data_IF_690613459240
#
_entry.id   IF_690613459240
#
_cell.length_a   1.000
_cell.length_b   1.000
_cell.length_c   1.000
_cell.angle_alpha   90.00
_cell.angle_beta   90.00
_cell.angle_gamma   90.00
#
_symmetry.space_group_name_H-M   'P 1'
#
loop_
_entity.id
_entity.type
_entity.pdbx_description
1 polymer ?
#
# COMPACT_ATOMS: atom_id res chain seq x y z
N UNK A 1 2.13 2.44 10.70
CA UNK A 1 1.34 1.55 9.78
C UNK A 1 0.10 1.55 9.82
N UNK A 2 -0.39 1.45 8.35
CA UNK A 2 -1.77 2.04 7.92
C UNK A 2 -2.23 0.78 7.43
N UNK A 3 -3.84 0.04 7.59
CA UNK A 3 -3.58 -0.79 6.89
C UNK A 3 -5.17 -0.76 5.96
N UNK A 4 -4.94 -0.68 4.63
CA UNK A 4 -6.06 -0.54 3.80
C UNK A 4 -7.16 -1.78 3.87
N UNK A 5 -8.01 -1.94 3.84
CA UNK A 5 -9.25 -3.25 4.40
C UNK A 5 -9.99 -3.54 3.00
N UNK A 6 -10.26 -4.83 3.09
CA UNK A 6 -10.79 -5.61 1.20
C UNK A 6 -12.41 -4.50 1.39
N UNK A 7 -13.06 -4.17 2.62
CA UNK A 7 -13.94 -3.78 2.79
C UNK A 7 -14.09 -1.71 1.82
N UNK A 8 -12.82 -1.40 1.28
CA UNK A 8 -12.98 -0.02 1.47
C UNK A 8 -12.56 -0.01 -0.24
N UNK A 9 -13.31 -1.24 -1.05
CA UNK A 9 -13.86 -1.24 -2.34
C UNK A 9 -12.73 -1.53 -3.63
N UNK A 10 -13.12 -1.27 -4.80
CA UNK A 10 -12.32 -1.15 -6.23
C UNK A 10 -10.97 -0.82 -6.15
N UNK A 11 -10.75 0.37 -5.08
CA UNK A 11 -9.18 0.96 -4.92
C UNK A 11 -7.75 0.25 -4.42
N UNK A 12 -8.70 -1.27 -3.64
CA UNK A 12 -7.22 -2.15 -3.42
C UNK A 12 -7.26 -3.32 -4.52
N UNK A 13 -8.38 -3.93 -5.14
CA UNK A 13 -8.87 -4.71 -6.57
C UNK A 13 -7.97 -4.25 -7.49
N UNK A 14 -7.66 -2.82 -8.13
CA UNK A 14 -7.67 -2.43 -9.62
C UNK A 14 -5.79 -2.48 -9.91
N UNK A 15 -5.06 -1.93 -8.52
CA UNK A 15 -3.76 -1.83 -8.26
C UNK A 15 -2.92 -2.97 -8.49
N UNK A 16 -2.12 -3.03 -9.27
CA UNK A 16 -1.24 -3.95 -8.95
C UNK A 16 -0.04 -3.40 -7.88
N UNK A 17 0.32 -4.35 -7.16
CA UNK A 17 1.42 -3.91 -6.29
C UNK A 17 2.56 -3.09 -6.45
N UNK A 18 2.65 -2.39 -5.86
CA UNK A 18 4.00 -1.31 -5.92
C UNK A 18 4.42 -0.75 -5.27
N UNK A 19 5.92 -0.66 -5.01
CA UNK A 19 6.14 0.30 -3.66
C UNK A 19 7.00 1.74 -4.59
N UNK A 20 7.13 2.85 -3.39
CA UNK A 20 7.46 4.22 -3.78
C UNK A 20 8.80 4.31 -3.22
N UNK A 21 10.04 5.23 -3.70
CA UNK A 21 11.11 5.41 -2.42
C UNK A 21 11.33 6.84 -2.97
N UNK A 22 11.82 7.44 -1.37
CA UNK A 22 12.29 8.55 -1.50
C UNK A 22 13.94 8.53 -1.18
N UNK A 23 14.56 9.37 -1.55
CA UNK A 23 16.09 9.18 -1.44
C UNK A 23 16.37 10.14 -0.47
N UNK A 24 16.01 11.33 0.00
CA UNK A 24 15.96 12.91 0.18
C UNK A 24 15.15 12.86 1.38
N UNK A 25 15.37 14.07 2.14
CA UNK A 25 14.27 14.31 3.67
C UNK A 25 13.31 14.67 3.03
N UNK A 26 12.83 14.85 1.81
CA UNK A 26 11.09 15.71 1.43
C UNK A 26 11.17 14.30 0.97
N UNK A 27 9.59 13.96 1.65
CA UNK A 27 8.85 12.51 0.70
C UNK A 27 8.04 12.55 -0.64
N UNK A 28 9.33 12.92 -1.96
CA UNK A 28 8.77 13.32 -2.80
C UNK A 28 9.21 11.14 -3.59
N UNK A 29 8.28 10.78 -4.35
CA UNK A 29 8.48 9.71 -5.29
C UNK A 29 9.12 9.92 -5.93
N UNK A 30 10.37 9.02 -6.13
CA UNK A 30 11.61 9.51 -6.47
C UNK A 30 12.19 8.18 -7.39
N UNK A 31 11.63 6.88 -7.03
CA UNK A 31 11.58 5.88 -8.07
C UNK A 31 10.17 5.16 -7.35
N UNK A 32 9.96 4.13 -8.79
CA UNK A 32 8.74 3.12 -8.07
C UNK A 32 8.90 1.73 -8.71
N UNK A 33 8.93 0.11 -7.72
CA UNK A 33 9.31 -0.45 -8.53
C UNK A 33 7.70 -1.70 -8.45
N UNK A 34 7.65 -2.32 -9.35
CA UNK A 34 6.40 -3.04 -10.00
C UNK A 34 7.45 -4.39 -10.53
N UNK A 35 6.44 -5.59 -9.43
CA UNK A 35 6.85 -7.05 -9.74
C UNK A 35 6.02 -7.21 -11.10
N UNK A 36 6.91 -8.18 -11.81
CA UNK A 36 6.22 -8.56 -13.07
C UNK A 36 6.81 -10.03 -13.03
N UNK A 37 5.88 -10.86 -14.04
CA UNK A 37 6.58 -12.47 -14.18
C UNK A 37 7.92 -12.79 -14.40
N UNK A 38 8.83 -11.68 -15.00
CA UNK A 38 9.95 -11.28 -15.54
C UNK A 38 11.16 -10.83 -14.48
N UNK A 39 10.46 -10.56 -13.41
CA UNK A 39 11.74 -9.89 -12.40
C UNK A 39 10.57 -8.39 -12.06
N UNK A 40 11.67 -7.43 -11.45
CA UNK A 40 11.01 -6.21 -10.58
C UNK A 40 11.50 -5.13 -12.13
N UNK A 41 10.30 -4.52 -12.32
CA UNK A 41 10.38 -3.11 -13.29
C UNK A 41 11.10 -1.74 -12.20
N UNK A 42 11.88 -0.83 -12.47
CA UNK A 42 12.08 0.44 -12.17
C UNK A 42 11.50 1.63 -12.93
N UNK A 43 10.64 2.77 -12.36
CA UNK A 43 10.28 3.83 -13.15
C UNK A 43 11.26 4.62 -12.27
N UNK A 44 11.38 5.56 -13.16
CA UNK A 44 11.74 6.85 -12.55
C UNK A 44 11.41 8.10 -13.38
N UNK A 45 10.78 7.97 -14.33
CA UNK A 45 10.01 8.78 -15.25
C UNK A 45 9.16 9.74 -14.94
N UNK A 46 9.49 11.01 -14.67
CA UNK A 46 8.30 12.22 -14.08
C UNK A 46 7.14 11.87 -14.25
N UNK A 47 6.20 11.25 -15.50
CA UNK A 47 5.17 11.27 -15.21
C UNK A 47 4.61 9.77 -14.70
N UNK A 48 5.10 8.66 -14.94
CA UNK A 48 5.09 7.44 -13.84
C UNK A 48 5.27 8.05 -12.41
N UNK A 49 5.70 8.70 -11.92
CA UNK A 49 6.36 8.94 -10.30
C UNK A 49 5.24 10.11 -10.25
N UNK A 50 4.62 10.79 -10.87
CA UNK A 50 3.28 11.57 -10.86
C UNK A 50 2.33 11.34 -10.51
N UNK A 51 1.79 9.67 -11.07
CA UNK A 51 0.87 9.22 -11.46
C UNK A 51 0.55 8.06 -10.16
N UNK A 52 2.33 7.27 -10.10
CA UNK A 52 2.07 6.53 -8.72
C UNK A 52 2.01 6.86 -7.34
N UNK A 53 2.71 8.81 -7.11
CA UNK A 53 2.32 9.54 -6.06
C UNK A 53 0.83 9.87 -5.72
N UNK A 54 0.23 9.95 -6.73
CA UNK A 54 -1.27 10.28 -6.92
C UNK A 54 -2.10 9.23 -6.05
N UNK A 55 -1.79 7.90 -6.68
CA UNK A 55 -1.80 6.58 -6.46
C UNK A 55 -1.40 6.21 -5.19
N UNK A 56 -0.44 6.43 -4.39
CA UNK A 56 -0.15 6.22 -3.28
C UNK A 56 -1.09 7.02 -2.13
N UNK A 57 -1.25 8.61 -2.39
CA UNK A 57 -2.11 9.45 -1.33
C UNK A 57 -3.82 8.77 -1.53
N UNK A 58 -4.28 8.09 -2.77
CA UNK A 58 -5.44 7.82 -2.58
C UNK A 58 -5.85 6.46 -2.27
N UNK A 59 -4.86 5.80 -1.93
CA UNK A 59 -4.66 4.70 -1.08
C UNK A 59 -4.52 5.04 0.42
N UNK A 60 -3.50 5.56 0.64
CA UNK A 60 -3.12 6.38 2.28
C UNK A 60 -4.23 7.10 2.53
N UNK A 61 -5.44 7.88 2.12
CA UNK A 61 -6.17 8.56 2.68
C UNK A 61 -7.44 7.54 2.86
N UNK A 62 -7.88 6.48 1.86
CA UNK A 62 -8.65 5.26 2.13
C UNK A 62 -8.24 4.19 2.80
N UNK A 63 -6.96 4.44 3.40
CA UNK A 63 -6.67 3.11 4.54
C UNK A 63 -6.86 3.82 6.18
N UNK A 64 -7.02 2.70 6.90
CA UNK A 64 -7.33 2.97 8.15
C UNK A 64 -6.24 3.97 8.83
N UNK A 65 -6.86 4.75 10.47
CA UNK A 65 -5.63 5.28 10.89
C UNK A 65 -5.15 4.45 11.39
N UNK A 66 -3.79 4.51 12.02
CA UNK A 66 -2.81 3.57 12.76
C UNK A 66 -3.28 3.02 13.52
N UNK A 67 -4.13 3.82 14.83
CA UNK A 67 -4.79 3.04 15.79
C UNK A 67 -5.87 2.07 15.66
N UNK A 68 -7.02 2.29 14.46
CA UNK A 68 -8.01 1.67 13.71
C UNK A 68 -6.73 0.48 13.32
N UNK A 69 -6.03 0.31 12.49
CA UNK A 69 -5.19 -0.70 11.41
C UNK A 69 -4.68 -1.67 12.69
N UNK A 70 -4.48 -1.28 14.10
CA UNK A 70 -4.22 -1.67 15.13
C UNK A 70 -5.31 -2.80 15.92
N UNK A 71 -5.89 -2.42 16.08
CA UNK A 71 -7.29 -2.66 16.72
C UNK A 71 -7.80 -4.05 15.36
N UNK A 72 -7.68 -3.50 14.30
CA UNK A 72 -8.05 -4.77 12.65
C UNK A 72 -7.10 -5.63 13.37
N UNK A 73 -5.88 -5.70 12.98
CA UNK A 73 -4.98 -6.83 13.18
C UNK A 73 -5.26 -7.72 14.64
N UNK A 74 -5.39 -6.75 15.70
CA UNK A 74 -5.56 -7.48 16.76
C UNK A 74 -6.91 -8.82 16.61
N UNK A 75 -7.49 -8.36 16.16
CA UNK A 75 -8.93 -8.66 16.01
C UNK A 75 -9.22 -9.47 15.46
N UNK A 76 -8.31 -9.91 14.00
CA UNK A 76 -8.02 -11.05 13.15
C UNK A 76 -7.12 -12.31 14.09
N UNK A 77 -6.49 -11.74 14.51
CA UNK A 77 -5.12 -12.56 15.25
C UNK A 77 -6.08 -13.68 16.35
N UNK A 78 -7.03 -12.79 16.88
CA UNK A 78 -7.71 -13.40 18.02
C UNK A 78 -8.80 -14.45 17.21
N UNK A 79 -9.58 -14.23 16.59
CA UNK A 79 -10.23 -15.13 15.55
C UNK A 79 -9.39 -16.44 14.93
N UNK A 80 -8.18 -15.86 14.49
CA UNK A 80 -7.38 -17.14 13.92
C UNK A 80 -6.77 -18.59 15.68
N UNK A 81 -6.58 -17.76 16.15
CA UNK A 81 -6.47 -18.46 17.73
C UNK A 81 -7.71 -19.29 18.40
N UNK A 82 -8.87 -18.60 17.68
CA UNK A 82 -10.27 -19.24 17.76
C UNK A 82 -10.39 -20.42 17.08
N UNK A 83 -10.07 -19.95 15.98
CA UNK A 83 -10.64 -21.04 14.49
C UNK A 83 -9.84 -22.24 14.92
N UNK A 84 -8.66 -21.75 15.33
CA UNK A 84 -7.71 -23.08 15.79
C UNK A 84 -7.66 -23.97 16.77
N UNK A 85 -8.65 -23.96 17.70
CA UNK A 85 -8.73 -24.53 19.12
C UNK A 85 -9.56 -25.62 19.32
#
# INVERSE_FOLDING_TARGET
MQVLPFSTGVLGAVTSAFSTFSFDSEPVVEAVTLENLRGTSVLEGSEDLTAYAHMYDLLRSSALAPEASIQLIRGVLRRLKEDAS
#
